data_IF_787532559612
#
_entry.id   IF_787532559612
#
_cell.length_a   1.000
_cell.length_b   1.000
_cell.length_c   1.000
_cell.angle_alpha   90.00
_cell.angle_beta   90.00
_cell.angle_gamma   90.00
#
_symmetry.space_group_name_H-M   'P 1'
#
loop_
_entity.id
_entity.type
_entity.pdbx_description
1 polymer ?
#
# COMPACT_ATOMS: atom_id res chain seq x y z
N UNK A 1 6.72 -9.81 -9.39
CA UNK A 1 7.38 -9.87 -8.00
C UNK A 1 6.20 -9.70 -6.55
N UNK A 2 6.43 -10.56 -5.73
CA UNK A 2 5.49 -10.78 -4.52
C UNK A 2 5.78 -9.25 -3.79
N UNK A 3 5.02 -8.16 -3.47
CA UNK A 3 5.10 -7.60 -2.48
C UNK A 3 4.24 -7.65 -1.37
N UNK A 4 5.20 -8.05 -0.33
CA UNK A 4 4.87 -8.49 0.65
C UNK A 4 4.17 -6.80 1.46
N UNK A 5 2.79 -6.73 1.69
CA UNK A 5 2.28 -5.68 2.39
C UNK A 5 1.24 -5.84 3.26
N UNK A 6 1.15 -5.51 4.68
CA UNK A 6 0.45 -5.61 5.58
C UNK A 6 -0.30 -4.26 5.89
N UNK A 7 -1.47 -4.74 6.41
CA UNK A 7 -2.54 -3.89 6.92
C UNK A 7 -1.84 -3.22 8.37
N UNK A 8 -1.62 -1.62 8.06
CA UNK A 8 -1.08 -1.04 9.06
C UNK A 8 -1.45 -1.51 10.89
N UNK A 9 -2.73 -1.47 10.72
CA UNK A 9 -3.38 -1.91 12.33
C UNK A 9 -3.34 -2.89 12.39
N UNK A 10 -3.88 -4.29 11.86
CA UNK A 10 -3.71 -5.59 12.54
C UNK A 10 -2.40 -6.37 11.70
N UNK A 11 -1.46 -6.17 10.90
CA UNK A 11 -0.70 -7.00 10.54
C UNK A 11 -1.03 -8.19 9.26
N UNK A 12 -2.31 -7.83 9.23
CA UNK A 12 -2.70 -9.12 8.30
C UNK A 12 -1.76 -8.60 6.65
N UNK A 13 -1.72 -9.43 5.94
CA UNK A 13 -1.28 -9.96 5.02
C UNK A 13 -2.52 -9.24 3.56
N UNK A 14 -2.30 -8.39 3.57
CA UNK A 14 -2.78 -7.59 2.22
C UNK A 14 -1.93 -7.46 0.48
N UNK A 15 -0.93 -8.09 0.43
CA UNK A 15 -0.25 -8.34 -0.73
C UNK A 15 -1.30 -8.38 -1.80
N UNK A 16 -2.52 -9.51 -1.63
CA UNK A 16 -3.40 -9.40 -2.87
C UNK A 16 -4.33 -8.45 -2.81
N UNK A 17 -4.11 -7.13 -2.87
CA UNK A 17 -4.90 -5.96 -2.49
C UNK A 17 -3.85 -4.72 -3.33
N UNK A 18 -2.34 -4.98 -2.91
CA UNK A 18 -1.36 -4.18 -3.41
C UNK A 18 -1.00 -4.32 -4.91
N UNK A 19 -2.18 -4.06 -5.99
CA UNK A 19 -1.81 -3.76 -7.25
C UNK A 19 -1.91 -1.85 -7.73
N UNK A 20 -1.03 -1.80 -8.91
CA UNK A 20 -0.76 -0.67 -9.43
C UNK A 20 -2.01 -0.20 -9.67
N UNK A 21 -2.91 -0.82 -9.97
CA UNK A 21 -4.45 -0.29 -10.59
C UNK A 21 -5.34 -0.06 -9.72
N UNK A 22 -5.03 -0.13 -8.08
CA UNK A 22 -5.89 0.19 -7.00
C UNK A 22 -5.11 1.82 -6.01
N UNK A 23 -4.03 2.13 -7.06
CA UNK A 23 -3.92 3.02 -6.51
C UNK A 23 -4.51 4.52 -7.29
N UNK A 24 -4.88 4.99 -6.49
CA UNK A 24 -5.94 5.90 -6.80
C UNK A 24 -7.76 5.18 -6.73
N UNK A 25 -8.02 4.00 -6.78
CA UNK A 25 -9.10 4.04 -6.96
C UNK A 25 -10.42 4.05 -5.72
N UNK A 26 -9.85 4.71 -4.68
CA UNK A 26 -10.48 4.98 -3.21
C UNK A 26 -10.06 3.81 -1.89
N UNK A 27 -10.90 4.01 -1.16
CA UNK A 27 -10.40 3.14 -0.18
C UNK A 27 -10.51 1.62 -0.29
N UNK A 28 -9.22 1.11 0.00
CA UNK A 28 -9.44 -0.29 -0.18
C UNK A 28 -9.54 -0.66 1.35
N UNK A 29 -10.35 -1.84 2.12
CA UNK A 29 -11.00 -1.72 3.05
C UNK A 29 -10.17 -3.48 3.43
N UNK A 30 -9.25 -3.40 4.67
CA UNK A 30 -9.16 -4.93 5.26
C UNK A 30 -9.90 -5.72 5.80
N UNK A 31 -9.99 -6.95 5.10
CA UNK A 31 -10.88 -8.23 5.15
C UNK A 31 -10.83 -8.66 6.72
N UNK A 32 -9.90 -8.18 7.29
CA UNK A 32 -9.87 -8.38 9.00
C UNK A 32 -10.28 -7.16 9.84
N UNK A 33 -10.44 -5.90 9.58
CA UNK A 33 -10.00 -5.11 10.56
C UNK A 33 -11.48 -4.25 9.97
N UNK A 34 -11.28 -4.09 8.63
CA UNK A 34 -12.79 -3.50 8.06
C UNK A 34 -12.40 -1.78 8.08
N UNK A 35 -10.51 -1.52 8.54
CA UNK A 35 -10.36 -0.35 8.52
C UNK A 35 -10.04 0.08 7.04
N UNK A 36 -10.24 1.13 6.55
CA UNK A 36 -10.33 1.90 4.95
C UNK A 36 -8.99 2.28 5.07
N UNK A 37 -8.38 1.43 3.85
CA UNK A 37 -6.55 1.53 4.03
C UNK A 37 -6.62 2.38 2.22
N UNK A 38 -5.69 3.58 2.19
CA UNK A 38 -5.10 4.06 0.74
C UNK A 38 -3.76 3.03 0.53
N UNK A 39 -3.84 2.74 -0.47
CA UNK A 39 -2.20 2.13 -1.78
C UNK A 39 -1.70 2.64 -1.62
N UNK A 40 -0.41 3.36 -1.38
CA UNK A 40 0.19 3.92 -1.71
C UNK A 40 1.35 3.38 -2.48
N UNK A 41 1.68 4.13 -3.07
CA UNK A 41 3.18 3.84 -4.27
C UNK A 41 4.39 4.59 -4.47
N UNK A 42 5.80 4.31 -4.29
CA UNK A 42 6.64 4.99 -4.20
C UNK A 42 7.95 4.36 -4.63
N UNK A 43 9.05 4.95 -5.42
CA UNK A 43 9.77 4.95 -5.94
C UNK A 43 10.94 5.18 -5.45
N UNK A 44 12.03 3.87 -4.69
CA UNK A 44 13.39 4.34 -3.89
C UNK A 44 14.30 4.23 -4.89
N UNK A 45 15.27 5.35 -4.69
CA UNK A 45 16.50 4.92 -5.91
C UNK A 45 17.44 4.00 -5.01
N UNK A 46 18.27 3.04 -4.74
CA UNK A 46 19.25 2.53 -4.53
C UNK A 46 20.55 2.63 -4.82
N UNK A 47 21.23 3.88 -4.38
CA UNK A 47 22.77 4.29 -5.11
C UNK A 47 23.71 3.01 -5.21
N UNK A 48 23.79 2.20 -4.04
CA UNK A 48 24.39 1.14 -4.29
C UNK A 48 24.48 -0.02 -5.23
N UNK A 49 22.99 -0.54 -5.96
CA UNK A 49 23.01 -1.06 -6.68
C UNK A 49 22.34 -0.74 -7.87
N UNK A 50 22.28 0.87 -8.41
CA UNK A 50 21.81 1.67 -9.81
C UNK A 50 20.87 1.26 -9.61
N UNK A 51 19.74 0.65 -9.50
CA UNK A 51 18.25 0.55 -9.58
C UNK A 51 17.22 1.03 -8.93
N UNK A 52 15.86 1.67 -9.31
CA UNK A 52 15.16 2.16 -8.83
C UNK A 52 13.55 0.92 -8.60
N UNK A 53 13.92 1.20 -6.77
CA UNK A 53 13.16 -0.19 -6.41
C UNK A 53 11.98 0.58 -6.38
N UNK A 54 10.66 -0.12 -6.95
CA UNK A 54 9.47 0.30 -6.68
C UNK A 54 8.98 -0.43 -5.46
N UNK A 55 8.11 0.52 -4.27
CA UNK A 55 7.66 0.05 -3.23
C UNK A 55 6.18 0.62 -2.96
N UNK A 56 4.99 -0.66 -2.53
CA UNK A 56 3.93 -0.31 -2.54
C UNK A 56 3.52 -0.49 -0.62
N UNK A 57 3.16 0.17 -0.29
CA UNK A 57 2.63 0.53 1.63
C UNK A 57 1.36 1.11 1.56
N UNK A 58 0.47 0.29 2.64
CA UNK A 58 -0.95 0.90 2.72
C UNK A 58 -0.87 1.96 4.42
N UNK A 59 -1.52 3.12 4.06
CA UNK A 59 -1.75 3.93 5.07
C UNK A 59 -3.38 4.10 5.47
N UNK A 60 -3.72 4.63 6.51
CA UNK A 60 -5.01 5.16 6.47
C UNK A 60 -5.62 5.91 5.74
N UNK A 61 -6.68 5.56 5.28
CA UNK A 61 -7.00 6.40 4.67
C UNK A 61 -8.00 7.72 5.40
N UNK A 62 -7.59 9.01 5.53
CA UNK A 62 -7.91 9.91 5.75
C UNK A 62 -9.02 10.82 5.01
N UNK A 63 -10.00 10.72 5.21
CA UNK A 63 -11.11 12.01 4.42
C UNK A 63 -10.13 13.09 5.20
N UNK A 64 -9.37 13.23 3.96
CA UNK A 64 -9.50 15.54 3.61
C UNK A 64 -10.52 15.79 3.14
N UNK A 65 -10.95 15.86 4.31
CA UNK A 65 -11.93 16.76 4.57
C UNK A 65 -12.03 17.93 3.78
N UNK A 66 -12.52 18.13 3.22
CA UNK A 66 -12.38 19.79 2.20
C UNK A 66 -13.59 20.75 2.85
#
# INVERSE_FOLDING_TARGET
MFYYVDCPECNKDMSHKAETDNLDKGPIYCAHCETPLRLQYGENFDEEMGESMGMFWFIKWEEEEK
#
